data_IF_676327402114
#
_entry.id   IF_676327402114
#
_cell.length_a   1.000
_cell.length_b   1.000
_cell.length_c   1.000
_cell.angle_alpha   90.00
_cell.angle_beta   90.00
_cell.angle_gamma   90.00
#
_symmetry.space_group_name_H-M   'P 1'
#
loop_
_entity.id
_entity.type
_entity.pdbx_description
1 polymer ?
#
# COMPACT_ATOMS: atom_id res chain seq x y z
N UNK A 1 13.78 19.15 -28.19
CA UNK A 1 12.83 18.07 -28.47
C UNK A 1 12.90 17.42 -26.86
N UNK A 2 13.60 16.67 -27.21
CA UNK A 2 14.32 15.60 -26.08
C UNK A 2 14.46 16.70 -24.44
N UNK A 3 14.58 17.78 -24.51
CA UNK A 3 14.89 18.30 -22.83
C UNK A 3 13.31 18.47 -22.58
N UNK A 4 12.96 18.73 -23.02
CA UNK A 4 10.80 19.40 -23.34
C UNK A 4 9.98 18.15 -23.14
N UNK A 5 10.71 16.92 -23.36
CA UNK A 5 10.40 15.70 -23.13
C UNK A 5 10.50 14.99 -21.32
N UNK A 6 11.70 15.08 -21.42
CA UNK A 6 12.16 15.45 -20.14
C UNK A 6 11.93 16.02 -18.92
N UNK A 7 11.59 17.20 -19.31
CA UNK A 7 10.85 18.12 -17.93
C UNK A 7 9.77 17.84 -18.41
N UNK A 8 9.12 17.10 -18.72
CA UNK A 8 7.36 16.81 -18.78
C UNK A 8 7.32 15.43 -17.78
N UNK A 9 8.13 14.96 -17.78
CA UNK A 9 8.17 13.25 -17.49
C UNK A 9 7.92 13.47 -15.51
N UNK A 10 6.46 12.78 -14.67
CA UNK A 10 6.46 12.51 -13.74
C UNK A 10 7.55 11.63 -13.01
N UNK A 11 8.31 10.68 -13.82
CA UNK A 11 8.66 9.84 -13.45
C UNK A 11 9.87 10.51 -13.35
N UNK A 12 11.26 10.17 -12.27
CA UNK A 12 12.47 10.56 -12.02
C UNK A 12 13.29 9.86 -12.57
N UNK A 13 14.13 9.98 -13.55
CA UNK A 13 15.40 9.56 -14.37
C UNK A 13 16.75 9.67 -13.45
N UNK A 14 17.42 8.93 -12.81
CA UNK A 14 18.71 8.89 -12.67
C UNK A 14 19.51 7.72 -13.76
N UNK A 15 20.79 8.01 -14.33
CA UNK A 15 21.98 7.33 -14.71
C UNK A 15 23.11 7.15 -13.81
N UNK A 16 23.56 6.06 -13.62
CA UNK A 16 25.57 6.25 -13.18
C UNK A 16 26.06 5.30 -13.88
N UNK A 17 27.33 5.72 -14.18
CA UNK A 17 28.18 4.81 -14.23
C UNK A 17 28.83 3.61 -13.57
N UNK A 18 29.68 2.83 -14.25
CA UNK A 18 30.21 1.35 -13.90
C UNK A 18 31.01 1.44 -12.39
N UNK A 19 31.12 2.86 -11.81
CA UNK A 19 31.65 3.23 -10.65
C UNK A 19 30.56 3.08 -10.11
N UNK A 20 29.40 3.81 -10.53
CA UNK A 20 28.27 3.91 -9.43
C UNK A 20 27.92 5.48 -8.92
N UNK A 21 29.01 6.11 -9.65
CA UNK A 21 28.88 7.69 -10.04
C UNK A 21 27.11 7.94 -10.38
N UNK A 22 26.63 8.57 -9.94
CA UNK A 22 25.22 9.54 -10.56
C UNK A 22 26.12 11.26 -11.44
N UNK A 23 25.66 10.44 -12.90
CA UNK A 23 26.15 11.04 -14.31
C UNK A 23 24.70 11.75 -14.96
N UNK A 24 23.81 11.51 -14.29
CA UNK A 24 22.69 12.64 -14.85
C UNK A 24 21.13 12.28 -13.76
N UNK A 25 21.09 12.60 -13.76
CA UNK A 25 19.71 13.25 -13.14
C UNK A 25 18.44 13.97 -13.64
N UNK A 26 17.31 14.02 -14.27
CA UNK A 26 16.24 14.76 -14.67
C UNK A 26 15.59 15.53 -13.42
N UNK A 27 15.23 16.45 -13.98
CA UNK A 27 14.39 17.74 -13.03
C UNK A 27 13.43 16.93 -11.88
N UNK A 28 12.40 16.31 -12.62
CA UNK A 28 11.58 14.77 -11.70
C UNK A 28 11.82 14.41 -10.66
N UNK A 29 13.54 13.95 -10.84
CA UNK A 29 13.90 13.14 -9.44
C UNK A 29 14.54 14.13 -8.56
N UNK A 30 15.18 15.27 -9.41
CA UNK A 30 15.22 16.36 -8.27
C UNK A 30 14.35 16.60 -7.35
N UNK A 31 13.46 17.51 -7.72
CA UNK A 31 11.99 17.65 -7.17
C UNK A 31 11.53 16.29 -6.32
N UNK A 32 11.65 15.04 -6.75
CA UNK A 32 10.79 14.05 -6.04
C UNK A 32 11.86 13.80 -4.47
N UNK A 33 13.01 14.16 -4.50
CA UNK A 33 13.75 13.80 -3.57
C UNK A 33 14.34 15.26 -2.77
N UNK A 34 13.76 16.26 -3.26
CA UNK A 34 14.23 17.84 -3.16
C UNK A 34 15.80 18.43 -3.13
N UNK A 35 16.69 17.69 -3.81
CA UNK A 35 17.99 17.67 -4.08
C UNK A 35 18.10 18.30 -5.51
N UNK A 36 19.16 19.42 -5.27
CA UNK A 36 19.76 20.10 -6.55
C UNK A 36 20.64 18.91 -7.58
N UNK A 37 20.74 18.98 -8.76
CA UNK A 37 21.57 18.26 -9.74
C UNK A 37 23.01 18.49 -9.30
N UNK A 38 23.54 19.60 -8.70
CA UNK A 38 24.67 20.07 -8.03
C UNK A 38 24.82 18.89 -6.94
N UNK A 39 23.94 19.22 -6.23
CA UNK A 39 24.22 17.68 -4.83
C UNK A 39 24.31 16.45 -5.25
N UNK A 40 23.81 15.81 -6.10
CA UNK A 40 23.35 14.54 -6.54
C UNK A 40 24.48 14.24 -7.64
N UNK A 41 25.28 14.97 -8.58
CA UNK A 41 25.93 15.01 -9.17
C UNK A 41 27.34 14.45 -8.88
N UNK A 42 27.78 13.43 -9.69
CA UNK A 42 29.03 12.94 -8.79
C UNK A 42 29.15 11.86 -7.91
N UNK A 43 28.02 11.97 -7.10
CA UNK A 43 27.85 11.40 -6.00
C UNK A 43 28.27 9.71 -6.24
N UNK A 44 28.87 8.85 -5.50
CA UNK A 44 29.22 7.25 -5.30
C UNK A 44 28.13 6.83 -4.37
N UNK A 45 28.21 5.47 -3.83
CA UNK A 45 28.11 4.83 -3.09
C UNK A 45 26.82 5.03 -1.86
N UNK A 46 26.82 6.35 -1.46
CA UNK A 46 26.15 6.78 -0.61
C UNK A 46 25.11 7.99 -1.14
N UNK A 47 24.00 7.66 -1.42
CA UNK A 47 23.05 8.69 -1.71
C UNK A 47 22.70 9.69 -0.18
N UNK A 48 22.68 11.37 -0.69
CA UNK A 48 21.88 11.35 0.17
C UNK A 48 20.17 11.44 0.76
N UNK A 49 19.58 10.39 -0.47
CA UNK A 49 17.95 10.40 0.20
C UNK A 49 17.88 8.98 0.30
N UNK A 50 18.91 7.87 0.72
CA UNK A 50 18.62 6.72 1.49
C UNK A 50 18.70 7.15 3.02
N UNK A 51 17.34 6.60 3.67
CA UNK A 51 17.20 6.58 4.92
C UNK A 51 18.56 6.20 5.57
N UNK A 52 19.17 6.84 7.02
CA UNK A 52 20.23 6.47 7.31
C UNK A 52 20.62 4.82 7.70
N UNK A 53 19.48 4.34 8.02
CA UNK A 53 19.63 2.92 8.42
C UNK A 53 19.61 1.85 7.45
N UNK A 54 19.08 2.44 6.30
CA UNK A 54 19.13 1.48 4.99
C UNK A 54 20.68 1.65 4.15
N UNK A 55 21.50 2.65 4.47
CA UNK A 55 22.54 2.80 3.55
C UNK A 55 23.44 1.43 3.52
N UNK A 56 23.47 0.62 4.23
CA UNK A 56 24.24 -0.63 4.43
C UNK A 56 23.55 -1.75 3.49
N UNK A 57 22.34 -2.05 3.63
CA UNK A 57 21.52 -2.45 2.49
C UNK A 57 21.01 -1.75 1.39
N UNK A 58 21.57 -1.04 0.70
CA UNK A 58 21.54 -0.04 -0.12
C UNK A 58 22.57 -0.06 -1.02
N UNK A 59 23.70 -0.23 -0.12
CA UNK A 59 24.94 -0.32 -0.80
C UNK A 59 25.45 -2.00 -0.96
N UNK A 60 24.93 -3.15 -0.46
CA UNK A 60 25.00 -4.09 -0.66
C UNK A 60 24.31 -4.61 -1.94
N UNK A 61 22.96 -4.36 -1.96
CA UNK A 61 22.28 -4.59 -3.19
C UNK A 61 22.79 -3.57 -4.40
N UNK A 62 23.46 -2.66 -4.26
CA UNK A 62 24.22 -2.24 -5.70
C UNK A 62 25.45 -2.70 -5.76
N UNK A 63 26.20 -3.22 -4.83
CA UNK A 63 27.45 -4.13 -4.99
C UNK A 63 27.18 -5.48 -5.96
N UNK A 64 25.80 -5.77 -5.19
CA UNK A 64 25.14 -7.11 -6.07
C UNK A 64 25.15 -6.62 -7.63
N UNK A 65 24.71 -5.48 -7.89
CA UNK A 65 24.35 -5.23 -9.20
C UNK A 65 25.63 -4.98 -10.32
N UNK A 66 26.22 -4.28 -9.83
CA UNK A 66 27.86 -4.08 -9.71
C UNK A 66 28.84 -5.46 -10.44
N UNK A 67 28.10 -7.13 -9.48
CA UNK A 67 28.65 -8.01 -9.72
C UNK A 67 27.99 -8.41 -11.08
N UNK A 68 27.22 -7.66 -11.56
CA UNK A 68 26.41 -8.06 -13.07
C UNK A 68 24.72 -8.89 -12.55
N UNK A 69 24.75 -8.84 -11.53
CA UNK A 69 23.22 -9.42 -11.45
C UNK A 69 22.14 -8.41 -11.69
N UNK A 70 21.34 -8.64 -12.55
CA UNK A 70 20.43 -7.88 -13.43
C UNK A 70 18.86 -7.97 -12.60
N UNK A 71 18.70 -6.62 -12.61
CA UNK A 71 17.75 -6.06 -11.51
C UNK A 71 16.30 -7.03 -12.44
N UNK A 72 15.15 -7.32 -11.39
CA UNK A 72 13.64 -7.21 -11.59
C UNK A 72 13.44 -6.44 -12.83
N UNK A 73 12.83 -7.15 -13.97
CA UNK A 73 12.22 -6.64 -15.27
C UNK A 73 10.83 -5.32 -14.48
N UNK A 74 10.15 -6.03 -13.03
CA UNK A 74 9.17 -5.05 -13.11
C UNK A 74 9.47 -4.49 -11.79
N UNK A 75 10.58 -4.03 -11.74
CA UNK A 75 11.43 -2.73 -11.03
C UNK A 75 10.93 -3.86 -9.20
N UNK A 76 11.57 -2.75 -8.11
CA UNK A 76 11.03 -3.56 -7.06
C UNK A 76 10.79 -2.00 -6.25
N UNK A 77 10.12 -2.50 -4.90
CA UNK A 77 10.28 -1.27 -4.10
C UNK A 77 10.95 -1.03 -3.35
N UNK A 78 11.46 0.24 -2.69
CA UNK A 78 12.23 0.69 -1.84
C UNK A 78 11.75 2.06 -0.99
N UNK A 79 12.44 2.58 0.12
CA UNK A 79 12.14 3.72 1.19
C UNK A 79 12.86 4.71 0.56
N UNK A 80 13.14 5.99 0.43
CA UNK A 80 13.95 7.06 0.27
C UNK A 80 13.27 7.92 1.19
N UNK A 81 14.30 8.60 1.56
CA UNK A 81 13.91 10.13 2.38
C UNK A 81 14.21 11.36 1.60
N UNK A 82 13.65 12.42 1.35
CA UNK A 82 13.51 13.83 0.91
C UNK A 82 14.60 14.37 1.72
N UNK A 83 15.24 15.68 1.21
CA UNK A 83 16.20 16.87 1.86
C UNK A 83 15.34 17.06 3.15
N UNK A 84 14.07 17.19 2.98
CA UNK A 84 13.11 17.70 4.66
C UNK A 84 13.44 16.65 5.43
N UNK A 85 13.91 15.07 5.43
CA UNK A 85 13.23 14.32 6.70
C UNK A 85 12.04 13.60 6.15
N UNK A 86 11.43 13.87 5.10
CA UNK A 86 9.93 13.30 4.91
C UNK A 86 10.61 11.97 3.96
N UNK A 87 10.06 10.53 4.57
CA UNK A 87 10.17 9.50 3.74
C UNK A 87 8.50 8.89 2.92
N UNK A 88 9.60 8.14 2.00
CA UNK A 88 8.58 8.06 1.04
C UNK A 88 8.38 6.50 0.36
N UNK A 89 7.64 5.91 -0.15
CA UNK A 89 7.86 4.44 -0.98
C UNK A 89 7.98 4.85 -2.37
N UNK A 90 9.00 4.47 -2.89
CA UNK A 90 9.81 4.59 -4.13
C UNK A 90 9.60 3.02 -5.43
N UNK A 91 9.06 3.27 -5.94
CA UNK A 91 9.01 2.04 -7.58
C UNK A 91 10.20 2.58 -8.22
N UNK A 92 11.29 1.39 -7.87
CA UNK A 92 12.51 1.29 -8.92
C UNK A 92 12.51 0.51 -9.78
N UNK A 93 13.33 1.06 -11.40
CA UNK A 93 12.93 0.32 -12.52
C UNK A 93 14.25 0.90 -12.93
N UNK A 94 14.98 -0.20 -12.99
CA UNK A 94 16.83 -0.34 -13.69
C UNK A 94 16.69 -1.45 -14.98
N UNK A 95 17.96 -0.72 -15.55
CA UNK A 95 18.31 -1.09 -16.77
C UNK A 95 19.60 -0.87 -17.08
N UNK A 96 20.46 -1.85 -17.73
CA UNK A 96 21.74 -1.13 -18.45
C UNK A 96 21.49 -0.43 -19.22
N UNK A 97 22.54 0.78 -19.08
CA UNK A 97 23.19 1.53 -20.56
C UNK A 97 24.15 1.00 -21.03
N UNK A 98 23.43 0.71 -22.77
CA UNK A 98 24.27 -0.08 -23.63
C UNK A 98 24.58 0.97 -24.57
N UNK A 99 25.73 1.44 -25.01
CA UNK A 99 26.32 2.15 -26.30
C UNK A 99 26.01 1.53 -27.31
N UNK A 100 26.57 2.27 -28.65
CA UNK A 100 25.71 2.22 -29.72
C UNK A 100 27.14 0.81 -30.30
N UNK A 101 27.83 0.43 -29.89
CA UNK A 101 29.08 -0.46 -29.75
C UNK A 101 28.73 -1.53 -28.86
N UNK A 102 27.54 -1.58 -28.27
CA UNK A 102 26.86 -3.21 -27.61
C UNK A 102 27.47 -3.05 -26.14
N UNK A 103 28.47 -2.15 -25.66
CA UNK A 103 28.99 -2.43 -24.27
C UNK A 103 28.21 -1.42 -23.34
N UNK A 104 28.51 -2.19 -22.04
CA UNK A 104 27.94 -2.14 -20.83
C UNK A 104 28.46 -0.23 -20.51
N UNK A 105 27.91 0.86 -19.89
CA UNK A 105 28.47 1.74 -20.14
C UNK A 105 27.87 2.24 -18.54
N UNK A 106 27.12 1.83 -17.63
CA UNK A 106 26.20 1.85 -16.81
C UNK A 106 25.01 1.58 -16.26
N UNK A 107 24.65 2.14 -15.68
CA UNK A 107 23.01 2.02 -15.38
C UNK A 107 21.54 3.20 -15.41
N UNK A 108 20.82 3.26 -15.73
CA UNK A 108 19.93 4.22 -15.99
C UNK A 108 18.39 3.53 -14.92
N UNK A 109 17.98 4.61 -14.09
CA UNK A 109 16.75 4.15 -12.93
C UNK A 109 16.10 5.45 -13.37
N UNK A 110 14.79 4.51 -12.92
CA UNK A 110 13.11 5.47 -13.29
C UNK A 110 12.65 5.12 -11.93
N UNK A 111 12.47 6.49 -11.55
CA UNK A 111 11.77 6.00 -10.23
C UNK A 111 9.99 6.68 -10.15
N UNK A 112 9.47 6.12 -9.33
CA UNK A 112 7.92 5.94 -9.08
C UNK A 112 7.95 6.89 -7.85
N UNK A 113 7.23 7.57 -7.10
CA UNK A 113 6.68 7.90 -5.83
C UNK A 113 5.36 7.15 -6.15
N UNK A 114 4.96 6.44 -5.26
CA UNK A 114 3.97 5.38 -5.05
C UNK A 114 3.34 6.11 -3.78
N UNK A 115 3.86 7.46 -3.20
CA UNK A 115 2.75 7.28 -2.05
C UNK A 115 1.24 7.46 -2.19
N UNK A 116 0.93 8.28 -2.95
CA UNK A 116 -0.62 8.82 -3.16
C UNK A 116 -1.52 7.19 -3.75
N UNK A 117 -0.87 6.49 -4.68
CA UNK A 117 -1.13 5.07 -5.12
C UNK A 117 -0.95 4.09 -3.37
N UNK A 118 -0.43 3.89 -2.64
CA UNK A 118 -0.66 3.00 -1.41
C UNK A 118 -1.62 4.11 -0.65
N UNK A 119 -1.81 5.15 -0.68
CA UNK A 119 -2.83 5.76 -0.01
C UNK A 119 -4.45 5.51 -0.12
N UNK A 120 -4.49 5.82 -1.71
CA UNK A 120 -5.85 5.25 -2.28
C UNK A 120 -6.22 3.75 -2.13
N UNK A 121 -4.94 2.96 -2.42
CA UNK A 121 -5.57 1.35 -2.13
C UNK A 121 -5.67 1.37 -0.44
N UNK A 122 -4.83 1.53 0.16
CA UNK A 122 -5.47 0.93 1.98
C UNK A 122 -6.52 2.12 2.41
N UNK A 123 -7.01 3.03 1.83
CA UNK A 123 -8.48 3.64 1.64
C UNK A 123 -9.61 3.03 0.98
N UNK A 124 -9.49 2.34 0.03
CA UNK A 124 -10.00 1.51 -0.60
C UNK A 124 -10.34 -0.20 0.30
N UNK A 125 -9.28 -0.80 0.93
CA UNK A 125 -9.52 -1.90 1.51
C UNK A 125 -10.03 -1.71 2.79
N UNK A 126 -9.85 -0.41 3.45
CA UNK A 126 -10.26 0.08 5.09
C UNK A 126 -11.91 0.12 4.50
N UNK A 127 -12.54 0.82 3.17
CA UNK A 127 -13.93 1.03 2.63
C UNK A 127 -14.50 -0.04 2.88
N UNK A 128 -13.73 -1.43 1.82
CA UNK A 128 -14.28 -2.66 1.94
C UNK A 128 -14.57 -3.36 3.47
N UNK A 129 -13.17 -3.56 4.20
CA UNK A 129 -13.54 -3.98 5.33
C UNK A 129 -14.62 -3.30 6.28
N UNK A 130 -14.86 -2.01 5.92
CA UNK A 130 -16.34 -1.97 6.81
C UNK A 130 -17.60 -1.74 6.38
N UNK A 131 -17.74 -2.26 5.14
CA UNK A 131 -18.47 -2.55 4.66
C UNK A 131 -19.08 -4.10 4.52
N UNK A 132 -17.89 -4.85 4.18
CA UNK A 132 -18.00 -6.34 5.19
C UNK A 132 -18.49 -6.56 6.50
N UNK A 133 -17.58 -5.71 7.40
CA UNK A 133 -18.42 -5.63 8.73
C UNK A 133 -19.47 -5.73 8.83
N UNK A 134 -20.37 -4.37 8.28
CA UNK A 134 -22.03 -3.72 8.31
C UNK A 134 -22.56 -4.93 7.59
N UNK A 135 -22.29 -5.96 6.93
CA UNK A 135 -23.21 -6.64 6.34
C UNK A 135 -23.15 -7.82 7.04
N UNK A 136 -22.08 -8.00 7.92
CA UNK A 136 -22.25 -8.87 8.83
C UNK A 136 -23.16 -9.02 10.34
N UNK A 137 -22.77 -7.72 10.55
CA UNK A 137 -23.86 -7.87 11.32
C UNK A 137 -25.31 -7.26 11.35
N UNK A 138 -25.70 -6.79 9.72
CA UNK A 138 -27.04 -6.94 9.52
C UNK A 138 -27.05 -8.05 9.25
N UNK A 139 -27.03 -9.16 8.64
CA UNK A 139 -27.12 -10.66 8.91
C UNK A 139 -27.50 -11.34 9.76
N UNK A 140 -26.41 -10.53 11.19
CA UNK A 140 -26.95 -11.14 12.32
C UNK A 140 -28.07 -10.55 12.95
N UNK A 141 -28.17 -9.31 12.49
CA UNK A 141 -29.59 -8.65 13.23
C UNK A 141 -30.76 -9.36 12.64
N UNK A 142 -31.26 -9.69 11.19
CA UNK A 142 -31.73 -10.43 10.45
C UNK A 142 -32.35 -11.76 11.22
N UNK A 143 -31.41 -12.71 11.60
CA UNK A 143 -31.26 -13.85 12.02
C UNK A 143 -32.10 -13.86 13.49
N UNK A 144 -30.96 -12.42 14.27
CA UNK A 144 -31.36 -12.38 15.79
C UNK A 144 -32.97 -11.57 15.74
N UNK A 145 -33.37 -11.22 14.99
CA UNK A 145 -35.29 -11.16 14.79
C UNK A 145 -36.04 -12.15 14.55
N UNK A 146 -35.59 -13.07 13.50
CA UNK A 146 -36.13 -14.08 13.25
C UNK A 146 -36.39 -15.05 14.33
N UNK A 147 -35.47 -14.92 15.03
CA UNK A 147 -35.01 -16.31 16.20
C UNK A 147 -35.81 -15.87 17.17
N UNK A 148 -35.90 -14.48 17.67
CA UNK A 148 -36.79 -13.66 18.29
C UNK A 148 -38.19 -13.89 18.01
N UNK A 149 -38.63 -13.86 16.68
CA UNK A 149 -39.91 -14.23 16.47
C UNK A 149 -40.28 -15.79 16.70
N UNK A 150 -39.56 -16.31 16.08
CA UNK A 150 -39.98 -18.14 16.13
C UNK A 150 -39.98 -18.14 17.74
N UNK A 151 -39.47 -18.07 18.71
CA UNK A 151 -39.43 -18.32 20.05
C UNK A 151 -40.63 -17.56 20.65
N UNK A 152 -41.06 -16.01 20.47
CA UNK A 152 -42.13 -15.80 20.72
C UNK A 152 -43.63 -16.77 20.46
N UNK A 153 -43.59 -17.06 19.55
CA UNK A 153 -44.89 -17.46 18.98
C UNK A 153 -45.03 -19.00 20.41
N UNK A 154 -44.24 -19.52 19.96
CA UNK A 154 -44.34 -21.18 21.66
C UNK A 154 -45.28 -20.95 22.55
N UNK A 155 -44.18 -19.56 23.34
CA UNK A 155 -43.89 -18.76 24.39
C UNK A 155 -45.50 -18.15 24.64
N UNK A 156 -45.82 -17.46 23.60
CA UNK A 156 -47.20 -16.78 23.72
C UNK A 156 -48.44 -18.18 23.50
N UNK A 157 -48.50 -19.25 23.03
CA UNK A 157 -48.91 -20.45 23.00
C UNK A 157 -49.41 -21.00 24.39
N UNK A 158 -47.92 -21.23 25.06
CA UNK A 158 -48.04 -21.87 26.26
C UNK A 158 -48.68 -20.60 27.47
N UNK A 159 -48.47 -19.36 27.31
CA UNK A 159 -49.10 -18.60 28.08
C UNK A 159 -50.60 -18.64 28.10
N UNK A 160 -50.68 -18.76 26.72
CA UNK A 160 -52.30 -18.86 26.39
C UNK A 160 -53.11 -20.09 27.12
N UNK A 161 -52.40 -21.39 26.81
CA UNK A 161 -52.73 -22.13 27.73
C UNK A 161 -52.40 -22.32 28.92
N UNK A 162 -52.09 -21.98 29.64
CA UNK A 162 -51.66 -21.58 31.17
C UNK A 162 -52.69 -20.53 32.41
N UNK A 163 -53.17 -19.71 31.14
CA UNK A 163 -54.28 -18.92 31.13
C UNK A 163 -55.78 -19.49 31.30
N UNK A 164 -55.67 -19.98 30.14
CA UNK A 164 -57.07 -20.73 29.99
C UNK A 164 -57.29 -21.90 31.07
N UNK A 165 -56.13 -22.55 31.28
CA UNK A 165 -56.11 -23.45 32.54
C UNK A 165 -56.43 -22.53 33.89
N UNK A 166 -55.71 -21.90 34.10
CA UNK A 166 -56.11 -20.93 35.48
C UNK A 166 -57.75 -20.54 35.48
N UNK A 167 -58.19 -19.82 34.30
CA UNK A 167 -59.34 -19.66 34.62
C UNK A 167 -60.69 -20.25 34.27
N UNK A 168 -60.28 -21.93 33.60
CA UNK A 168 -61.50 -22.90 34.40
C UNK A 168 -61.32 -23.40 35.70
N UNK A 169 -59.87 -23.93 36.30
CA UNK A 169 -59.89 -23.97 37.95
C UNK A 169 -60.50 -23.07 38.56
N UNK A 170 -60.69 -21.44 38.19
CA UNK A 170 -61.48 -20.82 38.97
C UNK A 170 -63.20 -20.79 38.78
N UNK A 171 -63.62 -21.17 37.45
CA UNK A 171 -64.50 -21.07 37.14
C UNK A 171 -65.20 -22.69 37.92
N UNK A 172 -64.42 -23.88 37.98
CA UNK A 172 -64.82 -24.78 38.14
C UNK A 172 -64.99 -25.56 39.76
N UNK A 173 -64.49 -24.15 40.59
CA UNK A 173 -64.90 -24.25 42.21
C UNK A 173 -66.44 -24.03 42.66
N UNK A 174 -66.58 -25.81 42.97
CA UNK A 174 -68.00 -25.33 43.63
C UNK A 174 -68.24 -24.28 44.76
N UNK A 175 -69.49 -23.90 44.32
CA UNK A 175 -70.32 -22.52 45.51
C UNK A 175 -70.71 -23.50 46.10
N UNK A 176 -69.73 -22.76 47.13
CA UNK A 176 -70.47 -23.42 48.88
C UNK A 176 -71.59 -23.06 49.21
#
# INVERSE_FOLDING_TARGET
FRKAMEDSLVTGLRARDLEGRITYVNPAFCEMVGFSPQELLGLSMSAPYWPPERVEEYRQRQAIRFAGTMPPREGFESEFMRKDGTRFPVLIIEAPLINAQGQHTGWMSAFLDISEQRRVEELSRASQERLQATARLATVGEMASLLSHELNQPLAAISSYANGSINLLEHAAPAS
#
